data_IF_547579114774
#
_entry.id   IF_547579114774
#
_cell.length_a   1.000
_cell.length_b   1.000
_cell.length_c   1.000
_cell.angle_alpha   90.00
_cell.angle_beta   90.00
_cell.angle_gamma   90.00
#
_symmetry.space_group_name_H-M   'P 1'
#
loop_
_entity.id
_entity.type
_entity.pdbx_description
1 polymer ?
#
# COMPACT_ATOMS: atom_id res chain seq x y z
N UNK A 1 -8.22 5.79 22.20
CA UNK A 1 -6.80 5.84 22.01
C UNK A 1 -6.23 6.65 22.30
N UNK A 2 -5.27 6.69 23.30
CA UNK A 2 -4.41 7.24 23.98
C UNK A 2 -3.42 8.28 22.98
N UNK A 3 -3.14 9.58 23.60
CA UNK A 3 -2.30 10.22 22.75
C UNK A 3 -0.85 9.58 22.43
N UNK A 4 -0.13 9.14 21.25
CA UNK A 4 1.67 8.43 21.41
C UNK A 4 2.30 9.95 21.50
N UNK A 5 2.77 10.15 22.70
CA UNK A 5 3.79 11.45 22.76
C UNK A 5 4.65 10.79 22.24
N UNK A 6 5.04 11.48 21.27
CA UNK A 6 6.53 11.67 20.56
C UNK A 6 7.67 11.63 21.24
N UNK A 7 8.35 10.88 20.86
CA UNK A 7 9.73 10.42 21.43
C UNK A 7 10.36 12.07 21.14
N UNK A 8 10.90 12.55 22.39
CA UNK A 8 11.52 13.89 21.85
C UNK A 8 13.21 13.44 21.65
N UNK A 9 13.48 14.25 19.81
CA UNK A 9 14.83 14.91 19.44
C UNK A 9 15.58 14.41 18.00
N UNK A 10 14.11 13.58 17.62
CA UNK A 10 15.50 13.60 15.86
C UNK A 10 14.82 14.64 14.90
N UNK A 11 15.71 14.95 14.09
CA UNK A 11 15.42 16.23 13.15
C UNK A 11 14.07 15.83 12.52
N UNK A 12 13.50 14.93 12.53
CA UNK A 12 11.75 15.04 11.99
C UNK A 12 10.89 13.96 12.99
N UNK A 13 9.96 14.21 13.07
CA UNK A 13 9.04 13.13 13.87
C UNK A 13 7.67 13.03 12.95
N UNK A 14 7.95 11.04 12.42
CA UNK A 14 6.65 10.91 11.65
C UNK A 14 4.93 11.13 12.40
N UNK A 15 3.99 11.37 11.69
CA UNK A 15 3.08 11.65 12.12
C UNK A 15 2.09 10.69 11.17
N UNK A 16 2.08 10.15 10.60
CA UNK A 16 1.11 8.94 10.23
C UNK A 16 1.82 8.14 9.14
N UNK A 17 1.08 6.63 8.77
CA UNK A 17 1.45 5.92 7.68
C UNK A 17 0.59 7.28 6.26
N UNK A 18 1.43 7.17 5.64
CA UNK A 18 1.41 8.33 4.13
C UNK A 18 0.66 7.26 3.66
N UNK A 19 1.28 6.14 2.82
CA UNK A 19 1.06 4.71 2.17
C UNK A 19 1.51 3.27 2.41
N UNK A 20 0.78 2.68 2.10
CA UNK A 20 1.44 1.36 1.92
C UNK A 20 1.22 0.67 0.38
N UNK A 21 2.31 0.01 -0.28
CA UNK A 21 2.24 -0.13 -0.99
C UNK A 21 2.36 -2.39 -1.53
N UNK A 22 1.32 -2.48 -2.15
CA UNK A 22 0.98 -4.11 -1.46
C UNK A 22 1.09 -4.66 -2.91
N UNK A 23 1.67 -5.71 -3.37
CA UNK A 23 2.00 -6.51 -4.71
C UNK A 23 1.12 -7.53 -4.41
N UNK A 24 0.39 -7.68 -5.50
CA UNK A 24 -1.17 -8.69 -5.28
C UNK A 24 -0.80 -9.40 -6.87
N UNK A 25 -1.13 -10.83 -6.49
CA UNK A 25 -1.40 -11.90 -7.65
C UNK A 25 -2.57 -11.55 -8.30
N UNK A 26 -3.66 -11.16 -7.98
CA UNK A 26 -5.23 -10.88 -8.39
C UNK A 26 -5.51 -9.68 -7.90
N UNK A 27 -5.93 -8.58 -8.84
CA UNK A 27 -6.06 -7.51 -8.49
C UNK A 27 -7.72 -7.21 -7.91
N UNK A 28 -8.59 -8.19 -8.77
CA UNK A 28 -9.78 -8.14 -8.74
C UNK A 28 -10.10 -8.74 -6.85
N UNK A 29 -9.39 -9.63 -6.98
CA UNK A 29 -9.90 -10.25 -5.51
C UNK A 29 -9.28 -9.44 -4.58
N UNK A 30 -8.45 -8.67 -4.81
CA UNK A 30 -7.43 -7.62 -4.08
C UNK A 30 -8.90 -6.43 -3.20
N UNK A 31 -9.20 -6.20 -4.35
CA UNK A 31 -9.92 -4.88 -4.46
C UNK A 31 -11.63 -5.34 -4.07
N UNK A 32 -11.40 -6.38 -3.90
CA UNK A 32 -13.16 -6.76 -3.39
C UNK A 32 -12.67 -6.96 -1.82
N UNK A 33 -11.74 -7.55 -1.60
CA UNK A 33 -11.06 -7.84 -0.39
C UNK A 33 -10.75 -6.58 0.37
N UNK A 34 -10.44 -5.51 0.25
CA UNK A 34 -9.51 -4.33 0.74
C UNK A 34 -11.04 -2.86 0.54
N UNK A 35 -12.07 -3.18 -0.65
CA UNK A 35 -13.17 -2.47 -1.24
C UNK A 35 -14.25 -3.14 -0.23
N UNK A 36 -14.85 -4.02 -0.01
CA UNK A 36 -16.02 -4.79 0.43
C UNK A 36 -16.16 -5.42 1.76
N UNK A 37 -14.53 -5.84 1.81
CA UNK A 37 -14.77 -5.96 3.36
C UNK A 37 -14.25 -5.34 4.42
N UNK A 38 -13.21 -4.61 4.02
CA UNK A 38 -12.40 -4.08 5.01
C UNK A 38 -13.05 -2.33 4.70
N UNK A 39 -13.77 -2.12 3.88
CA UNK A 39 -14.46 -0.81 3.69
C UNK A 39 -13.49 0.34 2.94
N UNK A 40 -12.78 0.11 2.38
CA UNK A 40 -11.60 1.25 1.38
C UNK A 40 -12.39 1.53 0.58
N UNK A 41 -11.77 2.61 -0.26
CA UNK A 41 -12.04 3.06 -1.44
C UNK A 41 -11.39 3.72 -2.40
N UNK A 42 -12.08 3.22 -3.84
CA UNK A 42 -11.36 3.53 -4.76
C UNK A 42 -11.09 4.81 -5.01
N UNK A 43 -9.70 5.58 -4.89
CA UNK A 43 -9.52 6.66 -5.44
C UNK A 43 -8.43 7.05 -7.13
N UNK A 44 -7.92 5.86 -7.38
CA UNK A 44 -7.37 5.90 -8.51
C UNK A 44 -6.49 5.01 -9.20
N UNK A 45 -6.46 4.51 -10.48
CA UNK A 45 -6.11 3.39 -11.30
C UNK A 45 -5.34 4.17 -12.19
N UNK A 46 -4.18 3.37 -12.22
CA UNK A 46 -3.30 3.41 -13.82
C UNK A 46 -3.23 2.06 -14.39
N UNK A 47 -3.82 1.75 -15.38
CA UNK A 47 -3.83 0.28 -15.98
C UNK A 47 -2.66 -0.17 -16.28
N UNK A 48 -1.98 1.02 -17.31
CA UNK A 48 -0.67 0.65 -17.97
C UNK A 48 0.16 0.33 -16.96
N UNK A 49 0.20 0.68 -15.44
CA UNK A 49 1.42 0.56 -14.77
C UNK A 49 0.46 -0.54 -14.00
N UNK A 50 -0.34 -0.86 -13.70
CA UNK A 50 -1.37 -2.28 -13.04
C UNK A 50 -0.90 -1.45 -11.95
N UNK A 51 -1.46 -0.47 -11.42
CA UNK A 51 -1.34 0.56 -9.95
C UNK A 51 -3.15 0.58 -9.65
N UNK A 52 -3.88 0.23 -9.03
CA UNK A 52 -5.23 0.85 -8.26
C UNK A 52 -4.78 1.47 -6.65
N UNK A 53 -4.75 2.82 -6.28
CA UNK A 53 -5.00 3.33 -5.16
C UNK A 53 -6.49 3.01 -4.44
N UNK A 54 -6.43 2.79 -3.11
CA UNK A 54 -7.21 3.24 -2.10
C UNK A 54 -7.09 3.77 -1.06
N UNK A 55 -8.13 4.44 -1.00
CA UNK A 55 -8.45 4.96 0.75
C UNK A 55 -8.59 4.09 1.95
N UNK A 56 -7.99 4.55 3.35
CA UNK A 56 -7.69 3.63 3.95
C UNK A 56 -8.04 4.62 5.39
N UNK A 57 -8.81 5.52 5.37
CA UNK A 57 -8.98 6.42 6.41
C UNK A 57 -8.22 7.99 5.80
N UNK A 58 -6.96 8.41 6.72
CA UNK A 58 -6.63 9.14 5.94
C UNK A 58 -4.84 8.77 4.98
N UNK A 59 -4.68 7.50 4.95
CA UNK A 59 -3.63 6.70 4.28
C UNK A 59 -3.95 5.97 3.58
N UNK A 60 -3.16 5.89 2.56
CA UNK A 60 -3.42 4.75 1.26
C UNK A 60 -2.60 3.48 1.07
N UNK A 61 -3.79 2.82 0.59
CA UNK A 61 -3.22 1.73 0.07
C UNK A 61 -2.83 1.02 -1.43
N UNK A 62 -1.97 1.22 -1.94
CA UNK A 62 -1.99 1.38 -3.19
C UNK A 62 -1.46 -0.36 -3.32
N UNK A 63 -2.64 -0.78 -4.42
CA UNK A 63 -2.33 -2.59 -5.11
C UNK A 63 -1.53 -1.99 -6.62
N UNK A 64 -0.38 -3.43 -6.87
CA UNK A 64 0.19 -3.36 -7.66
C UNK A 64 0.18 -5.15 -8.10
N UNK A 65 -0.41 -4.59 -9.50
CA UNK A 65 -0.01 -6.22 -10.10
C UNK A 65 0.93 -6.43 -10.60
N UNK A 66 1.96 -7.76 -9.58
CA UNK A 66 3.26 -7.93 -10.42
C UNK A 66 2.95 -8.93 -11.98
N UNK A 67 2.55 -9.05 -12.44
CA UNK A 67 2.14 -9.18 -13.77
C UNK A 67 2.57 -7.86 -15.02
N UNK A 68 1.88 -7.05 -14.27
CA UNK A 68 2.37 -5.20 -14.64
C UNK A 68 4.02 -4.93 -14.42
N UNK A 69 4.28 -3.40 -15.05
CA UNK A 69 5.58 -3.23 -15.12
C UNK A 69 6.09 -2.58 -13.37
N UNK A 70 5.16 -2.07 -13.02
CA UNK A 70 5.20 -2.13 -11.43
C UNK A 70 5.59 -2.98 -10.79
N UNK A 71 5.09 -3.97 -10.79
CA UNK A 71 5.12 -5.22 -10.06
C UNK A 71 5.95 -6.48 -10.45
N UNK A 72 7.00 -5.88 -11.81
CA UNK A 72 7.75 -7.07 -11.81
C UNK A 72 8.77 -6.05 -11.27
N UNK A 73 8.81 -4.73 -11.40
CA UNK A 73 10.37 -4.00 -10.70
C UNK A 73 10.40 -4.68 -9.48
N UNK A 74 9.29 -4.78 -8.31
CA UNK A 74 9.75 -5.50 -7.12
C UNK A 74 10.29 -7.03 -7.27
N UNK A 75 10.79 -7.65 -7.96
CA UNK A 75 11.37 -8.90 -8.35
C UNK A 75 10.20 -9.88 -8.28
N UNK A 76 10.78 -11.12 -7.65
CA UNK A 76 9.71 -12.13 -8.43
C UNK A 76 8.45 -12.41 -7.13
N UNK A 77 7.16 -12.90 -7.84
CA UNK A 77 5.90 -12.70 -6.96
C UNK A 77 6.11 -13.23 -5.74
N UNK A 78 5.24 -12.47 -4.80
CA UNK A 78 4.86 -12.70 -3.58
C UNK A 78 4.78 -14.29 -3.16
N UNK A 79 5.63 -15.09 -2.09
CA UNK A 79 6.32 -15.91 -2.26
C UNK A 79 7.30 -16.98 -1.37
N UNK A 80 7.49 -17.92 -1.56
CA UNK A 80 9.09 -18.46 -1.27
C UNK A 80 9.70 -17.81 -2.39
N UNK A 81 11.05 -16.70 -1.00
CA UNK A 81 11.60 -15.54 -1.79
C UNK A 81 11.29 -14.00 -2.67
N UNK A 82 10.61 -14.04 -2.62
CA UNK A 82 9.12 -12.43 -2.90
C UNK A 82 8.33 -11.78 -2.02
N UNK A 83 8.62 -10.42 -1.61
CA UNK A 83 7.75 -9.84 -1.23
C UNK A 83 6.71 -9.46 -1.60
N UNK A 84 5.55 -9.57 -0.50
CA UNK A 84 4.08 -8.96 -0.57
C UNK A 84 4.36 -7.33 -0.38
N UNK A 85 4.58 -6.98 0.86
CA UNK A 85 4.73 -5.41 0.46
C UNK A 85 6.05 -4.94 -0.02
N UNK A 86 6.03 -3.93 -1.02
CA UNK A 86 6.84 -3.67 -1.88
C UNK A 86 7.70 -2.20 -0.82
N UNK A 87 6.95 -1.33 -0.20
CA UNK A 87 7.72 -0.36 0.62
C UNK A 87 6.47 0.32 1.36
N UNK A 88 6.17 1.06 1.92
CA UNK A 88 5.59 1.73 3.02
C UNK A 88 6.09 3.25 3.06
N UNK A 89 5.12 4.88 3.04
CA UNK A 89 5.61 5.50 3.35
C UNK A 89 5.20 6.11 4.66
N UNK A 90 6.22 7.43 4.88
CA UNK A 90 5.63 8.05 6.55
C UNK A 90 5.26 9.61 5.91
N UNK A 91 4.55 10.06 6.61
CA UNK A 91 3.83 11.19 6.70
C UNK A 91 5.24 11.93 8.01
N UNK A 92 6.22 13.04 7.02
CA UNK A 92 6.89 13.93 8.77
C UNK A 92 6.20 14.93 8.62
#
# INVERSE_FOLDING_TARGET
MGDVVPAPGGPFSPLAIDHVVVRVRDMERAIEFYCDILGCVRERQVDELGLVQLRAGTSLVDLVDIAKPLGKAGGPPPGQGGHNMDHFALRI
#
